data_IF_671504302538
#
_entry.id   IF_671504302538
#
_cell.length_a   1.000
_cell.length_b   1.000
_cell.length_c   1.000
_cell.angle_alpha   90.00
_cell.angle_beta   90.00
_cell.angle_gamma   90.00
#
_symmetry.space_group_name_H-M   'P 1'
#
loop_
_entity.id
_entity.type
_entity.pdbx_description
1 polymer ?
#
# COMPACT_ATOMS: atom_id res chain seq x y z
N UNK A 1 -4.81 18.32 -18.56
CA UNK A 1 -4.42 17.10 -17.65
C UNK A 1 -5.78 16.71 -17.05
N UNK A 2 -6.58 15.49 -16.79
CA UNK A 2 -7.57 15.12 -16.39
C UNK A 2 -8.03 15.17 -14.85
N UNK A 3 -9.18 15.82 -14.17
CA UNK A 3 -9.42 15.78 -13.24
C UNK A 3 -10.19 14.54 -12.64
N UNK A 4 -9.61 14.64 -11.16
CA UNK A 4 -10.44 13.05 -11.10
C UNK A 4 -11.47 13.40 -9.76
N UNK A 5 -13.00 12.63 -10.43
CA UNK A 5 -14.03 12.54 -9.78
C UNK A 5 -13.73 12.63 -8.15
N UNK A 6 -14.45 13.26 -7.62
CA UNK A 6 -14.94 13.04 -6.01
C UNK A 6 -15.41 11.38 -5.66
N UNK A 7 -15.86 10.79 -6.45
CA UNK A 7 -15.93 8.86 -6.08
C UNK A 7 -14.49 8.59 -5.80
N UNK A 8 -13.88 8.62 -6.54
CA UNK A 8 -12.23 7.66 -6.60
C UNK A 8 -11.88 8.37 -4.99
N UNK A 9 -12.09 9.32 -5.08
CA UNK A 9 -11.50 10.48 -3.51
C UNK A 9 -12.11 9.22 -2.63
N UNK A 10 -13.36 9.48 -2.45
CA UNK A 10 -14.00 8.44 -1.28
C UNK A 10 -14.28 6.85 -1.41
N UNK A 11 -13.76 6.49 -2.23
CA UNK A 11 -12.35 5.00 -1.95
C UNK A 11 -11.42 4.97 -1.40
N UNK A 12 -10.71 6.23 -1.29
CA UNK A 12 -9.32 6.22 -0.38
C UNK A 12 -9.46 5.56 0.87
N UNK A 13 -10.47 6.27 1.80
CA UNK A 13 -10.62 6.10 3.37
C UNK A 13 -11.83 4.10 3.53
N UNK A 14 -12.14 3.52 2.06
CA UNK A 14 -12.25 2.28 2.24
C UNK A 14 -10.80 1.39 2.64
N UNK A 15 -9.52 1.79 1.94
CA UNK A 15 -8.76 0.95 2.47
C UNK A 15 -7.66 1.68 3.55
N UNK A 16 -8.39 2.38 4.38
CA UNK A 16 -8.15 2.76 5.95
C UNK A 16 -8.44 1.12 6.57
N UNK A 17 -9.56 0.03 6.40
CA UNK A 17 -9.66 -1.03 6.78
C UNK A 17 -8.77 -1.70 6.64
N UNK A 18 -7.34 -1.64 5.87
CA UNK A 18 -6.11 -1.85 5.64
C UNK A 18 -5.81 -2.18 6.89
N UNK A 19 -5.98 -1.69 7.60
CA UNK A 19 -5.42 -1.68 9.19
C UNK A 19 -6.04 -2.82 10.08
N UNK A 20 -7.55 -3.53 9.77
CA UNK A 20 -7.45 -4.40 10.09
C UNK A 20 -6.88 -5.93 9.71
N UNK A 21 -5.82 -6.05 8.89
CA UNK A 21 -4.66 -7.01 8.35
C UNK A 21 -4.20 -6.78 9.71
N UNK A 22 -3.22 -5.75 9.87
CA UNK A 22 -2.37 -5.82 10.95
C UNK A 22 -3.11 -5.93 12.51
N UNK A 23 -4.45 -5.18 12.66
CA UNK A 23 -5.04 -6.24 13.20
C UNK A 23 -5.38 -7.82 13.91
N UNK A 24 -5.58 -8.30 12.76
CA UNK A 24 -5.44 -9.83 12.45
C UNK A 24 -4.18 -10.55 12.47
N UNK A 25 -3.53 -9.76 12.32
CA UNK A 25 -1.75 -10.41 12.31
C UNK A 25 -1.62 -10.72 13.75
N UNK A 26 -1.74 -9.39 14.34
CA UNK A 26 -1.46 -9.03 16.46
C UNK A 26 -2.19 -9.61 16.69
N UNK A 27 -3.68 -10.30 16.40
CA UNK A 27 -4.70 -11.29 16.82
C UNK A 27 -4.04 -13.05 16.64
N UNK A 28 -3.70 -13.27 15.76
CA UNK A 28 -3.24 -14.19 15.57
C UNK A 28 -1.61 -14.63 16.24
N UNK A 29 -1.40 -13.59 16.61
CA UNK A 29 0.16 -14.16 16.77
C UNK A 29 -0.08 -14.43 18.25
N UNK A 30 1.05 -15.56 18.96
CA UNK A 30 1.22 -17.05 19.68
C UNK A 30 1.35 -15.93 21.05
N UNK A 31 1.94 -14.32 20.94
CA UNK A 31 2.22 -13.94 22.05
C UNK A 31 1.02 -13.28 23.04
N UNK A 32 -0.08 -12.99 21.93
CA UNK A 32 -1.35 -12.34 22.26
C UNK A 32 -1.94 -13.66 23.23
N UNK A 33 -1.85 -14.83 22.59
CA UNK A 33 -2.91 -15.63 23.05
C UNK A 33 -2.34 -16.66 24.84
N UNK A 34 -0.58 -16.46 24.93
CA UNK A 34 -0.44 -17.06 25.58
C UNK A 34 -1.17 -16.34 27.12
N UNK A 35 -1.39 -17.60 27.75
CA UNK A 35 -1.75 -17.41 29.23
C UNK A 35 -0.63 -16.37 30.00
N UNK A 36 0.66 -17.00 29.75
CA UNK A 36 1.86 -16.60 30.56
C UNK A 36 1.92 -15.23 30.33
N UNK A 37 2.07 -14.56 29.22
CA UNK A 37 2.58 -13.35 28.87
C UNK A 37 1.08 -12.11 29.28
N UNK A 38 0.12 -12.91 29.44
CA UNK A 38 -1.29 -12.06 29.72
C UNK A 38 -0.71 -11.62 31.51
N UNK A 39 -0.37 -12.83 32.09
CA UNK A 39 -0.15 -13.02 33.13
C UNK A 39 0.65 -12.16 33.72
N UNK A 40 2.01 -11.78 33.44
CA UNK A 40 3.05 -11.00 33.31
C UNK A 40 2.34 -9.78 33.33
N UNK A 41 1.68 -9.22 32.34
CA UNK A 41 1.48 -7.82 31.69
C UNK A 41 0.66 -7.55 33.23
N UNK A 42 -0.35 -8.31 33.70
CA UNK A 42 -0.80 -7.73 34.70
C UNK A 42 -0.26 -7.78 35.74
N UNK A 43 0.39 -8.53 36.11
CA UNK A 43 1.57 -8.74 37.39
C UNK A 43 2.02 -7.39 38.02
N UNK A 44 2.55 -6.30 36.44
CA UNK A 44 3.40 -5.46 36.25
C UNK A 44 2.28 -4.56 35.57
N UNK A 45 1.06 -4.29 35.83
CA UNK A 45 0.09 -3.29 35.76
C UNK A 45 0.67 -2.92 34.39
N UNK A 46 0.96 -3.57 33.43
CA UNK A 46 1.47 -2.74 31.71
C UNK A 46 -0.19 -3.06 31.28
N UNK A 47 -1.14 -2.45 30.23
CA UNK A 47 -1.22 -2.94 29.71
C UNK A 47 -1.29 -3.44 28.37
N UNK A 48 -1.59 -4.38 27.80
CA UNK A 48 -1.02 -5.27 26.82
C UNK A 48 -1.79 -4.13 25.25
N UNK A 49 -1.58 -3.13 24.79
CA UNK A 49 -1.71 -2.06 23.52
C UNK A 49 -0.90 -2.80 22.54
N UNK A 50 -1.80 -2.31 21.75
CA UNK A 50 -1.18 -2.86 20.08
C UNK A 50 0.02 -2.73 19.62
N UNK A 51 0.19 -0.90 20.21
CA UNK A 51 1.41 -0.58 20.05
C UNK A 51 2.31 -1.31 20.64
N UNK A 52 2.41 -1.81 21.75
CA UNK A 52 3.66 -2.71 22.53
C UNK A 52 3.44 -4.10 21.53
N UNK A 53 2.56 -4.59 21.18
CA UNK A 53 2.77 -5.68 20.81
C UNK A 53 3.28 -5.82 18.82
N UNK A 54 2.87 -4.17 18.34
CA UNK A 54 3.81 -4.32 16.86
C UNK A 54 5.15 -4.22 17.33
N UNK A 55 5.61 -3.53 18.43
CA UNK A 55 6.92 -3.27 19.18
C UNK A 55 7.85 -4.65 19.36
N UNK A 56 7.23 -5.48 20.30
CA UNK A 56 7.78 -6.76 20.15
C UNK A 56 7.15 -7.88 19.05
N UNK A 57 6.71 -7.88 18.01
CA UNK A 57 7.02 -8.98 16.56
C UNK A 57 7.80 -8.23 15.90
N UNK A 58 8.70 -7.01 15.72
CA UNK A 58 9.70 -6.57 15.03
C UNK A 58 10.51 -6.68 16.16
N UNK A 59 10.63 -6.67 17.17
CA UNK A 59 11.96 -7.54 18.10
C UNK A 59 12.58 -8.32 17.59
N UNK A 60 11.26 -9.72 17.62
CA UNK A 60 11.63 -10.63 17.58
C UNK A 60 11.87 -11.20 16.39
N UNK A 61 11.04 -10.81 15.14
CA UNK A 61 11.16 -11.38 13.96
C UNK A 61 11.24 -10.38 12.63
N UNK A 62 11.61 -9.25 12.93
CA UNK A 62 11.81 -8.03 11.87
C UNK A 62 11.70 -8.23 10.69
N UNK A 63 12.28 -8.90 9.80
CA UNK A 63 12.16 -9.00 8.12
C UNK A 63 10.78 -9.70 8.04
N UNK A 64 9.89 -10.55 9.45
CA UNK A 64 9.09 -11.15 8.80
C UNK A 64 7.34 -9.99 8.99
N UNK A 65 7.84 -9.36 9.59
CA UNK A 65 6.53 -8.25 10.15
C UNK A 65 6.62 -7.38 8.37
N UNK A 66 8.14 -6.68 8.19
CA UNK A 66 8.32 -5.72 6.91
C UNK A 66 7.98 -6.62 5.96
N UNK A 67 8.20 -7.55 5.63
CA UNK A 67 7.39 -8.19 4.23
C UNK A 67 5.93 -8.26 4.09
N UNK A 68 5.32 -8.56 5.43
CA UNK A 68 3.58 -8.84 5.28
C UNK A 68 3.15 -7.02 4.61
N UNK A 69 3.60 -6.14 5.71
CA UNK A 69 3.54 -5.11 5.54
C UNK A 69 3.85 -4.22 4.16
N UNK A 70 4.93 -4.74 3.39
CA UNK A 70 4.94 -4.04 2.59
C UNK A 70 4.26 -5.03 1.27
N UNK A 71 4.08 -6.13 1.76
CA UNK A 71 3.07 -6.99 0.49
C UNK A 71 1.42 -6.69 0.53
N UNK A 72 1.17 -6.28 1.35
CA UNK A 72 -0.28 -5.73 1.48
C UNK A 72 -0.37 -4.14 1.49
N UNK A 73 0.69 -3.55 1.40
CA UNK A 73 0.61 -2.23 0.57
C UNK A 73 0.87 -2.00 -0.66
N UNK A 74 1.37 -3.18 -1.22
CA UNK A 74 1.78 -3.63 -2.87
C UNK A 74 0.35 -3.36 -3.42
N UNK A 75 -0.45 -4.68 -2.67
CA UNK A 75 -1.88 -4.51 -3.28
C UNK A 75 -2.91 -3.38 -3.12
N UNK A 76 -2.73 -2.94 -1.75
CA UNK A 76 -3.21 -2.11 -1.87
C UNK A 76 -3.15 -0.64 -3.13
N UNK A 77 -1.70 -0.56 -2.73
CA UNK A 77 -1.62 0.84 -3.71
C UNK A 77 -1.83 0.55 -5.14
N UNK A 78 -1.34 -1.04 -5.87
CA UNK A 78 -2.02 -1.47 -7.32
C UNK A 78 -2.77 -1.11 -7.15
N UNK A 79 -4.36 -1.36 -6.58
CA UNK A 79 -5.75 -1.22 -6.49
C UNK A 79 -5.70 -0.22 -7.08
N UNK A 80 -5.19 0.98 -6.03
CA UNK A 80 -5.62 2.36 -6.29
C UNK A 80 -4.91 2.98 -7.34
N UNK A 81 -3.51 2.91 -7.85
CA UNK A 81 -2.93 3.24 -8.95
C UNK A 81 -4.27 2.49 -10.70
N UNK A 82 -5.07 1.51 -10.09
CA UNK A 82 -5.49 0.30 -11.30
C UNK A 82 -6.96 1.72 -11.36
N UNK A 83 -7.22 2.25 -10.26
CA UNK A 83 -8.57 2.93 -10.26
C UNK A 83 -8.00 4.42 -10.70
N UNK A 84 -7.35 4.77 -10.44
CA UNK A 84 -7.28 6.29 -11.14
C UNK A 84 -6.80 6.44 -12.50
N UNK A 85 -6.00 5.37 -13.11
CA UNK A 85 -5.79 5.23 -14.58
C UNK A 85 -7.03 4.62 -15.09
N UNK A 86 -7.49 3.68 -14.51
CA UNK A 86 -8.66 3.33 -15.42
C UNK A 86 -10.06 4.01 -15.46
N UNK A 87 -10.19 5.04 -14.70
CA UNK A 87 -11.53 5.93 -14.63
C UNK A 87 -10.60 7.04 -15.99
N UNK A 88 -9.58 7.41 -16.01
CA UNK A 88 -8.59 8.51 -16.94
C UNK A 88 -9.08 7.91 -18.52
N UNK A 89 -8.77 6.40 -18.25
CA UNK A 89 -9.15 5.81 -19.68
C UNK A 89 -10.60 5.85 -20.08
N UNK A 90 -11.56 5.78 -19.12
CA UNK A 90 -12.88 6.41 -19.69
C UNK A 90 -13.36 7.69 -19.88
N UNK A 91 -12.95 8.10 -18.97
CA UNK A 91 -13.24 9.44 -19.03
C UNK A 91 -12.35 10.54 -20.62
N UNK A 92 -10.98 9.88 -21.07
CA UNK A 92 -10.25 9.93 -22.65
C UNK A 92 -11.16 9.20 -23.73
N UNK A 93 -11.64 8.24 -23.71
CA UNK A 93 -12.20 7.81 -24.66
C UNK A 93 -13.80 8.23 -24.72
N UNK A 94 -14.57 8.69 -23.82
CA UNK A 94 -15.73 9.75 -23.41
C UNK A 94 -15.47 11.48 -24.71
N UNK A 95 -14.16 11.71 -23.78
CA UNK A 95 -13.88 13.12 -24.83
C UNK A 95 -13.45 13.05 -26.20
N UNK A 96 -13.03 11.22 -26.56
CA UNK A 96 -12.61 10.92 -28.18
C UNK A 96 -14.29 10.92 -29.05
N UNK A 97 -15.16 10.96 -28.51
CA UNK A 97 -16.45 10.09 -28.77
C UNK A 97 -17.53 11.79 -29.46
N UNK A 98 -17.29 12.46 -28.26
CA UNK A 98 -17.76 13.77 -28.41
C UNK A 98 -16.68 15.06 -29.91
N UNK A 99 -15.71 14.20 -29.62
CA UNK A 99 -14.67 15.15 -30.87
C UNK A 99 -14.92 14.15 -32.29
N UNK A 100 -15.73 13.09 -32.43
CA UNK A 100 -15.97 12.26 -33.54
C UNK A 100 -14.46 11.54 -34.37
N UNK A 101 -13.48 11.54 -33.50
CA UNK A 101 -12.41 10.79 -33.92
C UNK A 101 -12.79 9.16 -33.69
N UNK A 102 -11.68 8.88 -35.32
CA UNK A 102 -11.80 7.30 -35.17
C UNK A 102 -11.18 6.39 -33.59
N UNK A 103 -12.42 5.26 -33.39
CA UNK A 103 -11.96 4.65 -32.26
C UNK A 103 -11.49 3.83 -32.66
N UNK A 104 -9.95 3.71 -32.70
CA UNK A 104 -9.20 2.35 -32.83
C UNK A 104 -9.11 1.24 -31.50
N UNK A 105 -10.29 0.42 -31.33
CA UNK A 105 -10.74 -0.10 -29.47
C UNK A 105 -9.87 -1.23 -29.19
N UNK A 106 -8.62 -1.05 -29.18
CA UNK A 106 -8.02 -1.81 -28.39
C UNK A 106 -7.01 -1.55 -27.16
N UNK A 107 -8.41 -1.85 -26.58
CA UNK A 107 -8.66 -1.49 -25.08
C UNK A 107 -7.97 -2.72 -24.47
N UNK A 108 -6.43 -3.08 -24.21
CA UNK A 108 -6.13 -4.23 -23.86
C UNK A 108 -6.21 -3.98 -21.87
N UNK A 109 -7.80 -4.27 -21.65
CA UNK A 109 -8.18 -4.11 -20.06
C UNK A 109 -7.43 -5.48 -19.45
N UNK A 110 -7.21 -6.14 -20.15
CA UNK A 110 -6.31 -7.37 -19.02
C UNK A 110 -5.08 -7.20 -18.23
N UNK A 111 -4.26 -6.10 -19.30
CA UNK A 111 -2.94 -5.79 -18.71
C UNK A 111 -2.66 -5.02 -17.74
N UNK A 112 -3.67 -4.19 -17.51
CA UNK A 112 -4.20 -3.15 -16.50
C UNK A 112 -3.44 -3.23 -14.91
N UNK A 113 -4.02 -4.15 -14.64
CA UNK A 113 -3.98 -4.42 -13.19
C UNK A 113 -2.29 -5.24 -12.98
N UNK A 114 -1.71 -6.24 -13.75
CA UNK A 114 -0.23 -6.49 -14.04
C UNK A 114 0.76 -5.57 -14.09
N UNK A 115 0.55 -4.57 -14.97
CA UNK A 115 0.98 -3.22 -15.14
C UNK A 115 1.49 -2.36 -13.99
N UNK A 116 -0.02 -2.15 -13.51
CA UNK A 116 -0.12 -1.04 -12.06
C UNK A 116 0.84 -1.87 -11.04
N UNK A 117 0.72 -3.07 -10.83
CA UNK A 117 0.98 -3.78 -9.82
C UNK A 117 2.87 -3.63 -10.44
N UNK A 118 3.37 -3.88 -11.29
CA UNK A 118 5.24 -3.68 -11.63
C UNK A 118 5.40 -2.08 -11.36
N UNK A 119 4.61 -1.35 -12.16
CA UNK A 119 4.53 -0.17 -11.55
C UNK A 119 4.80 0.23 -10.25
N UNK A 120 3.80 0.20 -9.28
CA UNK A 120 4.45 0.17 -7.71
C UNK A 120 5.35 -1.11 -7.34
N UNK A 121 5.87 -1.82 -7.80
CA UNK A 121 6.97 -2.90 -7.24
C UNK A 121 8.75 -2.14 -7.79
N UNK A 122 8.46 -1.61 -9.03
CA UNK A 122 9.66 -0.64 -9.20
C UNK A 122 9.48 0.79 -8.50
N UNK A 123 8.41 1.46 -8.53
CA UNK A 123 8.83 2.25 -7.73
C UNK A 123 8.65 2.42 -6.11
N UNK A 124 8.37 0.97 -5.67
CA UNK A 124 8.58 1.14 -4.68
C UNK A 124 10.12 0.93 -3.93
N UNK A 125 10.77 -0.25 -5.00
CA UNK A 125 12.23 -0.56 -5.17
C UNK A 125 13.13 0.73 -5.25
N UNK A 126 12.50 1.66 -6.09
CA UNK A 126 13.29 2.85 -6.27
C UNK A 126 14.43 2.92 -7.77
N UNK A 127 13.55 2.08 -8.08
CA UNK A 127 14.45 1.37 -9.55
C UNK A 127 14.02 2.73 -10.43
N UNK A 128 12.64 2.43 -11.23
CA UNK A 128 12.05 3.60 -12.17
C UNK A 128 12.36 3.42 -13.41
N UNK A 129 12.15 2.45 -13.78
CA UNK A 129 12.34 2.02 -15.33
C UNK A 129 11.62 3.20 -16.13
N UNK A 130 10.67 3.56 -16.10
CA UNK A 130 9.81 4.82 -16.75
C UNK A 130 9.14 4.77 -17.69
N UNK A 131 8.92 2.84 -17.83
CA UNK A 131 8.22 2.29 -19.11
C UNK A 131 6.54 2.34 -18.76
N UNK A 132 5.95 2.72 -17.54
CA UNK A 132 5.48 3.01 -17.33
C UNK A 132 4.73 4.27 -16.38
N UNK A 133 3.91 5.43 -16.93
CA UNK A 133 3.82 6.62 -15.94
C UNK A 133 2.60 7.43 -15.76
N UNK A 134 2.01 7.53 -14.87
CA UNK A 134 1.30 8.16 -14.31
C UNK A 134 0.25 9.33 -15.08
N UNK A 135 -0.17 9.60 -15.95
CA UNK A 135 -0.84 10.95 -16.60
C UNK A 135 -2.13 11.27 -15.87
N UNK A 136 -2.71 11.09 -14.69
CA UNK A 136 -3.79 11.32 -13.59
C UNK A 136 -2.86 12.17 -12.54
N UNK A 137 -3.41 13.05 -12.14
CA UNK A 137 -3.37 13.72 -10.66
C UNK A 137 -3.10 12.65 -9.45
N UNK A 138 -3.85 12.09 -9.40
CA UNK A 138 -3.94 10.85 -8.64
C UNK A 138 -2.52 9.82 -8.68
N UNK A 139 -2.31 9.28 -10.14
CA UNK A 139 -1.57 8.80 -9.89
C UNK A 139 -0.17 9.21 -9.65
N UNK A 140 0.03 9.98 -9.85
CA UNK A 140 0.93 11.33 -9.55
C UNK A 140 1.39 11.36 -8.29
N UNK A 141 0.14 11.98 -7.36
CA UNK A 141 0.11 11.94 -5.65
C UNK A 141 0.40 10.29 -5.19
N UNK A 142 0.11 9.44 -5.77
CA UNK A 142 0.46 7.57 -5.30
C UNK A 142 1.55 7.26 -5.86
N UNK A 143 2.42 7.91 -6.57
CA UNK A 143 3.59 7.68 -6.69
C UNK A 143 4.66 8.50 -5.70
N UNK A 144 4.17 9.73 -5.26
CA UNK A 144 4.95 10.55 -4.33
C UNK A 144 4.78 10.03 -2.68
N UNK A 145 3.72 9.43 -2.38
CA UNK A 145 3.25 9.10 -1.37
C UNK A 145 4.14 7.01 -1.22
N UNK A 146 3.75 6.83 -2.09
CA UNK A 146 4.91 5.41 -2.59
C UNK A 146 6.84 5.77 -2.39
N UNK A 147 7.11 6.49 -2.57
CA UNK A 147 8.56 7.43 -2.68
C UNK A 147 8.77 7.51 -0.72
N UNK A 148 7.63 8.22 -0.24
CA UNK A 148 7.91 8.54 1.04
C UNK A 148 8.05 7.31 2.18
N UNK A 149 6.77 6.78 1.88
CA UNK A 149 6.31 5.35 2.45
C UNK A 149 7.33 4.43 2.64
N UNK A 150 8.67 4.34 1.31
CA UNK A 150 10.09 3.28 0.65
C UNK A 150 10.78 4.04 1.84
N UNK A 151 11.24 5.51 1.62
CA UNK A 151 12.29 6.05 2.51
C UNK A 151 12.39 5.90 3.65
N UNK A 152 11.05 5.85 4.22
CA UNK A 152 10.57 5.62 6.38
C UNK A 152 11.14 4.06 5.91
N UNK A 153 10.45 2.61 5.30
CA UNK A 153 10.92 1.72 5.29
C UNK A 153 12.50 1.20 5.34
N UNK A 154 13.08 1.61 4.39
CA UNK A 154 14.57 1.39 4.34
C UNK A 154 15.66 2.14 5.58
N UNK A 155 15.12 3.53 5.42
CA UNK A 155 15.51 4.03 6.63
C UNK A 155 15.34 3.06 8.06
N UNK A 156 13.84 2.74 8.44
CA UNK A 156 13.80 1.67 9.45
C UNK A 156 14.54 0.57 9.75
N UNK A 157 14.56 -0.08 8.40
CA UNK A 157 15.30 -1.55 8.20
C UNK A 157 16.68 -1.18 8.11
N UNK A 158 17.74 -0.15 8.08
CA UNK A 158 18.41 0.21 8.47
C UNK A 158 18.83 0.35 9.80
N UNK A 159 18.08 0.93 10.57
CA UNK A 159 18.36 1.07 12.32
C UNK A 159 18.40 -0.59 12.81
N UNK A 160 17.28 -0.92 12.26
CA UNK A 160 17.47 -2.58 12.66
C UNK A 160 18.77 -3.49 12.50
N UNK A 161 19.53 -3.46 10.99
CA UNK A 161 20.82 -3.78 10.78
C UNK A 161 21.81 -2.72 11.48
N UNK A 162 22.03 -1.60 12.20
CA UNK A 162 23.22 -0.96 13.01
C UNK A 162 23.08 -1.24 14.59
N UNK A 163 21.86 -2.13 14.72
CA UNK A 163 21.72 -2.58 16.27
C UNK A 163 21.02 -1.97 17.20
N UNK A 164 20.50 -0.98 16.95
CA UNK A 164 20.01 0.24 17.94
C UNK A 164 18.75 -0.17 18.55
N UNK A 165 18.39 -1.51 18.30
CA UNK A 165 17.19 -2.09 19.43
C UNK A 165 17.35 -3.68 19.92
#
# INVERSE_FOLDING_TARGET
>A
MVDVPIDVLLSVPMFLRSYLLCRFMVLHSKQFQDAATRSIAALNRISMDFRFVIKTMMADHPLRVLVVFTVSYWICMSWMFTQCERYAAYVRLISEIASGALYDGKLDVEHYYLNSMWFIMVTFMSIGYGDIVPNTYCGRTLSITTGIVVSAVFHFQQLLFIGFI
#
